data_IF_591875602846
#
_entry.id   IF_591875602846
#
_cell.length_a   1.000
_cell.length_b   1.000
_cell.length_c   1.000
_cell.angle_alpha   90.00
_cell.angle_beta   90.00
_cell.angle_gamma   90.00
#
_symmetry.space_group_name_H-M   'P 1'
#
loop_
_entity.id
_entity.type
_entity.pdbx_description
1 polymer ?
#
# COMPACT_ATOMS: atom_id res chain seq x y z
N UNK A 1 -25.08 14.12 -11.77
CA UNK A 1 -25.42 14.08 -10.45
C UNK A 1 -23.87 14.01 -10.02
N UNK A 2 -23.50 14.69 -8.73
CA UNK A 2 -22.75 14.65 -7.80
C UNK A 2 -22.63 13.21 -8.02
N UNK A 3 -21.30 12.61 -7.45
CA UNK A 3 -20.87 11.49 -7.42
C UNK A 3 -21.02 11.12 -5.45
N UNK A 4 -20.62 11.80 -4.97
CA UNK A 4 -21.30 12.17 -3.42
C UNK A 4 -21.74 13.55 -3.03
N UNK A 5 -22.42 13.55 -2.09
CA UNK A 5 -22.72 15.04 -1.27
C UNK A 5 -22.97 15.01 -0.28
N UNK A 6 -22.40 15.91 0.45
CA UNK A 6 -22.78 16.11 2.21
C UNK A 6 -24.05 16.78 2.29
N UNK A 7 -24.48 16.16 3.39
CA UNK A 7 -25.72 16.44 4.26
C UNK A 7 -25.39 17.02 5.10
N UNK A 8 -25.99 18.55 5.77
CA UNK A 8 -25.71 19.69 6.39
C UNK A 8 -26.53 18.96 7.76
N UNK A 9 -25.35 19.52 8.61
CA UNK A 9 -25.81 18.32 9.94
C UNK A 9 -26.09 19.78 10.82
N UNK A 10 -26.02 21.13 10.53
CA UNK A 10 -25.68 22.23 11.25
C UNK A 10 -27.12 22.75 11.85
N UNK A 11 -28.27 22.46 11.65
CA UNK A 11 -29.93 22.38 12.58
C UNK A 11 -29.36 21.63 14.18
N UNK A 12 -28.87 20.68 13.71
CA UNK A 12 -28.13 20.39 15.08
C UNK A 12 -26.96 20.79 15.91
N UNK A 13 -26.05 21.07 15.34
CA UNK A 13 -24.65 21.71 15.71
C UNK A 13 -25.41 22.72 17.28
N UNK A 14 -24.58 21.71 18.17
CA UNK A 14 -24.65 21.89 20.10
C UNK A 14 -23.68 21.65 20.43
N UNK A 15 -22.89 21.38 20.09
CA UNK A 15 -20.92 21.28 20.76
C UNK A 15 -20.07 22.41 20.29
N UNK A 16 -19.21 22.43 20.73
CA UNK A 16 -18.09 22.95 20.49
C UNK A 16 -16.97 22.04 19.62
N UNK A 17 -16.02 22.39 18.90
CA UNK A 17 -15.18 22.43 18.25
C UNK A 17 -14.02 21.73 18.94
N UNK A 18 -14.38 21.81 20.46
CA UNK A 18 -13.47 21.43 21.40
C UNK A 18 -13.91 20.54 22.10
N UNK A 19 -13.67 18.72 21.81
CA UNK A 19 -13.68 17.99 23.32
C UNK A 19 -13.33 18.62 24.40
N UNK A 20 -13.79 19.15 25.73
CA UNK A 20 -13.45 19.43 27.05
C UNK A 20 -12.02 19.35 27.49
N UNK A 21 -11.83 17.29 27.01
CA UNK A 21 -10.55 16.92 27.02
C UNK A 21 -9.65 17.07 26.31
N UNK A 22 -8.96 17.65 25.00
CA UNK A 22 -8.86 17.39 23.47
C UNK A 22 -8.58 18.31 23.07
N UNK A 23 -7.12 19.40 24.01
CA UNK A 23 -7.29 20.74 23.09
C UNK A 23 -6.88 21.07 21.67
N UNK A 24 -6.71 20.32 20.79
CA UNK A 24 -6.86 20.20 18.91
C UNK A 24 -8.66 20.76 18.58
N UNK A 25 -8.30 21.73 18.06
CA UNK A 25 -9.07 22.46 17.28
C UNK A 25 -9.26 21.63 15.84
N UNK A 26 -10.06 21.09 15.50
CA UNK A 26 -10.97 20.22 14.28
C UNK A 26 -11.08 21.42 13.25
N UNK A 27 -10.39 21.19 11.90
CA UNK A 27 -10.97 21.62 10.68
C UNK A 27 -12.61 21.53 10.65
N UNK A 28 -13.36 22.71 10.26
CA UNK A 28 -14.55 23.13 10.05
C UNK A 28 -14.99 23.39 8.72
N UNK A 29 -16.55 23.41 8.01
CA UNK A 29 -16.67 23.48 6.94
C UNK A 29 -16.28 22.14 5.40
N UNK A 30 -15.97 22.55 4.33
CA UNK A 30 -15.67 22.34 3.43
C UNK A 30 -14.31 21.14 3.61
N UNK A 31 -14.43 19.61 3.52
CA UNK A 31 -13.17 18.90 3.71
C UNK A 31 -13.45 17.86 3.08
N UNK A 32 -12.29 17.08 2.83
CA UNK A 32 -12.03 16.36 2.32
C UNK A 32 -11.56 15.16 2.70
N UNK A 33 -12.26 13.98 2.54
CA UNK A 33 -12.02 12.56 3.75
C UNK A 33 -11.93 11.46 2.43
N UNK A 34 -10.56 10.54 2.12
CA UNK A 34 -10.54 9.57 1.54
C UNK A 34 -11.29 9.99 0.24
N UNK A 35 -11.30 10.54 -0.25
CA UNK A 35 -11.65 11.57 -1.67
C UNK A 35 -13.42 12.21 -1.35
N UNK A 36 -14.30 11.37 -0.01
CA UNK A 36 -15.29 12.24 -0.38
C UNK A 36 -15.82 13.67 0.44
N UNK A 37 -16.40 14.03 -0.22
CA UNK A 37 -16.27 15.42 0.49
C UNK A 37 -17.38 15.71 1.57
N UNK A 38 -17.01 16.50 2.72
CA UNK A 38 -17.85 16.78 3.96
C UNK A 38 -17.96 17.84 4.32
N UNK A 39 -19.68 18.28 4.38
CA UNK A 39 -19.51 19.91 4.93
C UNK A 39 -19.82 19.25 6.86
N UNK A 40 -18.15 19.88 7.33
CA UNK A 40 -18.08 19.21 8.96
C UNK A 40 -18.46 20.63 9.41
N UNK A 41 -18.95 20.40 10.67
CA UNK A 41 -20.15 21.36 11.72
C UNK A 41 -20.56 22.04 10.87
N UNK A 42 -21.56 23.09 11.34
CA UNK A 42 -21.91 24.40 10.55
C UNK A 42 -21.46 25.21 9.70
N UNK A 43 -19.92 25.17 10.00
CA UNK A 43 -19.02 25.97 9.05
C UNK A 43 -18.45 27.38 10.67
N UNK A 44 -19.27 27.09 11.65
CA UNK A 44 -18.94 28.25 12.36
C UNK A 44 -18.17 27.52 13.37
N UNK A 45 -17.77 26.07 13.63
CA UNK A 45 -16.79 25.73 14.76
C UNK A 45 -17.72 24.61 15.51
N UNK A 46 -19.38 24.43 15.45
CA UNK A 46 -19.99 23.26 16.40
C UNK A 46 -20.49 22.29 15.46
N UNK A 47 -20.44 21.13 16.34
CA UNK A 47 -21.06 19.95 15.69
C UNK A 47 -22.63 19.41 16.32
N UNK A 48 -22.58 18.19 15.69
CA UNK A 48 -23.96 17.67 16.16
C UNK A 48 -23.62 17.03 17.36
N UNK A 49 -23.58 17.46 18.16
CA UNK A 49 -23.74 15.95 19.87
C UNK A 49 -24.83 15.49 20.11
N UNK A 50 -24.58 14.72 20.75
CA UNK A 50 -25.86 13.79 21.43
C UNK A 50 -25.36 13.38 22.59
N UNK A 51 -26.25 12.88 23.49
CA UNK A 51 -26.11 11.50 24.48
C UNK A 51 -26.91 12.47 25.69
N UNK A 52 -26.52 11.81 26.99
CA UNK A 52 -26.48 12.09 28.37
C UNK A 52 -26.03 13.32 28.27
N UNK A 53 -26.57 14.51 28.75
CA UNK A 53 -26.05 16.14 29.44
C UNK A 53 -25.67 16.86 27.79
N UNK A 54 -26.07 16.36 27.09
CA UNK A 54 -26.14 17.14 25.55
C UNK A 54 -27.65 17.12 24.80
N UNK A 55 -27.85 15.91 24.47
CA UNK A 55 -29.09 15.77 23.46
C UNK A 55 -29.47 14.30 23.96
N UNK A 56 -30.70 14.21 24.45
CA UNK A 56 -31.54 12.65 24.47
C UNK A 56 -32.36 12.79 23.08
N UNK A 57 -32.82 13.84 22.87
CA UNK A 57 -34.08 13.55 22.03
C UNK A 57 -33.69 13.47 20.72
N UNK A 58 -34.61 12.79 19.70
CA UNK A 58 -33.73 12.23 18.30
C UNK A 58 -34.24 13.37 17.43
N UNK A 59 -33.04 13.43 16.35
CA UNK A 59 -32.79 14.21 15.39
C UNK A 59 -33.29 13.97 14.42
N UNK A 60 -33.50 14.33 13.50
CA UNK A 60 -34.64 13.94 12.59
C UNK A 60 -33.31 14.83 10.82
N UNK A 61 -33.04 14.22 10.31
CA UNK A 61 -32.29 14.89 8.76
C UNK A 61 -32.82 14.84 7.69
N UNK A 62 -33.43 15.66 6.91
CA UNK A 62 -34.19 15.38 5.83
C UNK A 62 -33.05 15.25 4.62
N UNK A 63 -33.83 14.05 3.90
CA UNK A 63 -32.90 13.65 2.56
C UNK A 63 -33.65 13.89 1.60
N UNK A 64 -34.38 13.26 1.08
CA UNK A 64 -35.17 13.14 0.00
C UNK A 64 -34.26 12.63 -1.16
N UNK A 65 -34.22 11.63 -1.20
CA UNK A 65 -33.06 11.81 -2.54
C UNK A 65 -32.66 10.14 -2.61
N UNK A 66 -32.59 9.12 -3.81
CA UNK A 66 -32.03 8.05 -3.51
C UNK A 66 -31.22 8.24 -3.46
N UNK A 67 -30.03 7.19 -2.13
CA UNK A 67 -28.70 7.06 -2.02
C UNK A 67 -28.60 5.66 -2.20
N UNK A 68 -27.05 5.47 -2.54
CA UNK A 68 -26.52 4.29 -2.22
C UNK A 68 -26.20 3.78 -1.04
N UNK A 69 -25.34 4.95 -0.85
CA UNK A 69 -24.82 4.69 0.16
C UNK A 69 -24.87 6.13 1.58
N UNK A 70 -24.68 5.90 2.92
CA UNK A 70 -24.79 7.00 3.64
C UNK A 70 -23.39 7.34 4.45
N UNK A 71 -22.03 8.00 4.45
CA UNK A 71 -21.04 7.95 5.43
C UNK A 71 -20.98 8.74 6.20
N UNK A 72 -20.64 8.33 7.70
CA UNK A 72 -20.95 9.12 8.99
C UNK A 72 -19.76 9.40 8.97
N UNK A 73 -19.01 10.81 9.29
CA UNK A 73 -17.70 11.18 10.35
C UNK A 73 -18.31 11.19 11.49
N UNK A 74 -18.14 10.71 12.75
CA UNK A 74 -18.31 10.43 14.19
C UNK A 74 -17.36 10.13 15.07
N UNK A 75 -17.57 10.39 16.56
CA UNK A 75 -16.56 10.03 17.47
C UNK A 75 -17.15 9.98 18.81
N UNK A 76 -17.36 8.78 19.37
CA UNK A 76 -17.38 8.78 21.13
C UNK A 76 -16.57 10.04 21.97
N UNK A 77 -17.26 10.62 22.58
CA UNK A 77 -16.52 11.59 23.47
C UNK A 77 -16.20 10.38 24.75
N UNK A 78 -16.90 9.93 25.41
CA UNK A 78 -16.45 9.11 26.54
C UNK A 78 -16.18 7.59 26.22
N UNK A 79 -15.30 6.67 27.04
CA UNK A 79 -15.26 5.69 26.81
C UNK A 79 -14.58 5.01 28.09
N UNK A 80 -15.53 4.42 28.61
CA UNK A 80 -15.40 3.23 29.60
C UNK A 80 -14.70 1.96 29.36
N UNK A 81 -14.31 1.77 28.25
CA UNK A 81 -14.00 0.50 27.97
C UNK A 81 -12.61 0.30 28.41
N UNK A 82 -11.89 1.43 28.57
CA UNK A 82 -10.69 0.65 29.53
C UNK A 82 -10.19 0.80 30.87
N UNK A 83 -11.45 1.09 31.15
CA UNK A 83 -11.91 1.31 32.84
C UNK A 83 -12.56 -0.01 33.01
N UNK A 84 -12.55 -1.63 31.98
CA UNK A 84 -13.32 -2.70 32.17
C UNK A 84 -14.71 -2.38 32.53
N UNK A 85 -15.27 -1.49 32.63
CA UNK A 85 -16.58 -0.86 33.00
C UNK A 85 -17.89 -1.30 32.17
N UNK A 86 -17.53 -1.32 30.33
CA UNK A 86 -18.65 -1.28 29.60
C UNK A 86 -18.36 -2.80 28.66
N UNK A 87 -19.19 -4.10 28.36
CA UNK A 87 -18.96 -4.83 26.84
C UNK A 87 -18.85 -4.53 26.01
N UNK A 88 -18.15 -4.94 25.68
CA UNK A 88 -17.77 -5.05 23.79
C UNK A 88 -18.93 -4.66 23.64
N UNK A 89 -19.13 -3.98 22.46
CA UNK A 89 -20.43 -3.68 21.73
C UNK A 89 -21.64 -2.67 22.43
N UNK A 90 -20.91 -1.79 23.26
CA UNK A 90 -22.22 -0.94 23.86
C UNK A 90 -22.80 -0.03 22.95
N UNK A 91 -23.94 -0.24 23.12
CA UNK A 91 -24.90 0.87 22.17
C UNK A 91 -25.00 1.75 22.29
N UNK A 92 -24.25 2.78 21.67
CA UNK A 92 -24.51 4.33 22.11
C UNK A 92 -25.49 5.09 20.61
N UNK A 93 -25.98 4.58 20.08
CA UNK A 93 -26.87 5.40 19.64
C UNK A 93 -27.76 4.05 18.34
N UNK A 94 -28.69 4.37 17.98
CA UNK A 94 -29.93 3.97 16.66
C UNK A 94 -29.65 4.66 15.77
N UNK A 95 -28.99 4.55 14.41
CA UNK A 95 -29.39 5.15 13.31
C UNK A 95 -30.37 4.46 12.45
N UNK A 96 -31.69 5.29 12.29
CA UNK A 96 -32.76 4.71 11.74
C UNK A 96 -32.88 5.72 9.92
N UNK A 97 -33.04 5.20 9.05
CA UNK A 97 -33.37 5.20 7.66
C UNK A 97 -34.44 5.35 7.45
N UNK A 98 -35.29 6.43 7.33
CA UNK A 98 -36.72 5.92 6.76
C UNK A 98 -36.55 6.26 4.88
N UNK A 99 -37.63 5.27 4.24
CA UNK A 99 -38.18 5.47 2.85
C UNK A 99 -39.18 6.38 3.12
N UNK A 100 -39.55 6.41 1.63
CA UNK A 100 -40.84 7.46 1.06
C UNK A 100 -41.52 6.80 1.61
N UNK A 101 -42.22 5.46 1.77
CA UNK A 101 -43.20 4.56 1.50
C UNK A 101 -43.38 4.32 3.14
N UNK A 102 -42.77 4.64 4.12
CA UNK A 102 -42.66 4.47 4.93
C UNK A 102 -41.78 3.30 6.35
N UNK A 103 -41.43 2.67 5.39
CA UNK A 103 -40.15 1.30 5.84
C UNK A 103 -39.49 1.96 6.22
N UNK A 104 -38.93 1.50 7.08
CA UNK A 104 -37.63 1.99 7.93
C UNK A 104 -36.15 0.41 7.91
N UNK A 105 -35.47 0.95 8.09
CA UNK A 105 -34.33 0.19 8.72
C UNK A 105 -33.26 0.70 9.51
N UNK A 106 -33.21 0.35 10.83
CA UNK A 106 -32.69 0.72 12.12
C UNK A 106 -31.33 -0.42 12.51
N UNK A 107 -30.21 0.62 12.55
CA UNK A 107 -28.62 0.03 12.90
C UNK A 107 -28.04 0.91 14.16
N UNK A 108 -28.11 -0.68 14.42
CA UNK A 108 -27.60 0.07 16.40
C UNK A 108 -25.62 0.45 15.76
N UNK A 109 -25.68 1.64 16.54
CA UNK A 109 -24.21 2.04 16.65
C UNK A 109 -23.62 2.10 17.92
N UNK A 110 -22.16 1.51 17.74
CA UNK A 110 -21.58 0.69 18.84
C UNK A 110 -20.27 0.42 19.20
N UNK A 111 -20.29 0.53 20.27
CA UNK A 111 -18.75 1.42 20.50
C UNK A 111 -17.61 0.23 20.16
N UNK A 112 -16.90 0.75 19.73
CA UNK A 112 -15.60 -0.39 19.01
C UNK A 112 -15.62 -1.22 17.10
N UNK A 113 -17.57 -1.09 17.41
CA UNK A 113 -17.38 -1.43 15.84
C UNK A 113 -18.10 -0.10 14.69
N UNK A 114 -19.18 0.25 14.95
CA UNK A 114 -18.82 1.47 14.10
C UNK A 114 -18.34 2.61 14.50
N UNK A 115 -18.36 3.22 15.59
CA UNK A 115 -17.96 4.56 16.63
C UNK A 115 -16.78 4.26 17.50
N UNK A 116 -15.78 5.10 17.72
CA UNK A 116 -14.78 4.87 18.69
C UNK A 116 -14.18 6.02 19.50
N UNK A 117 -14.03 5.84 20.51
CA UNK A 117 -13.08 7.52 21.15
C UNK A 117 -11.90 7.40 20.48
N UNK A 118 -11.24 8.75 20.89
CA UNK A 118 -9.73 8.69 20.58
C UNK A 118 -8.84 9.45 21.69
N UNK A 119 -7.71 9.26 22.38
CA UNK A 119 -7.08 8.32 21.43
C UNK A 119 -7.32 7.33 22.22
N UNK A 120 -6.45 5.96 21.31
CA UNK A 120 -6.55 4.60 21.80
C UNK A 120 -5.68 4.19 21.34
N UNK A 121 -4.76 2.95 21.85
CA UNK A 121 -3.86 2.09 21.78
C UNK A 121 -4.08 1.46 20.55
N UNK A 122 -2.85 0.98 20.24
CA UNK A 122 -2.71 0.24 18.57
C UNK A 122 -3.52 -0.83 18.65
N UNK A 123 -4.02 -1.53 17.98
CA UNK A 123 -5.18 -2.33 17.89
C UNK A 123 -6.75 -2.40 18.28
N UNK A 124 -6.60 -1.03 18.79
CA UNK A 124 -8.00 -0.87 19.77
C UNK A 124 -9.09 -0.25 18.47
N UNK A 125 -8.83 0.33 16.94
CA UNK A 125 -9.66 0.76 16.08
C UNK A 125 -10.91 -0.03 16.34
N UNK A 126 -12.08 0.97 15.72
CA UNK A 126 -13.35 0.38 15.54
C UNK A 126 -12.99 -0.69 14.55
N UNK A 127 -13.40 -1.84 14.50
CA UNK A 127 -13.81 -2.87 13.07
C UNK A 127 -14.72 -2.67 12.02
N UNK A 128 -15.35 -1.65 12.30
CA UNK A 128 -16.68 -1.62 11.05
C UNK A 128 -16.09 -0.20 10.32
N UNK A 129 -15.83 0.75 10.98
CA UNK A 129 -15.04 2.15 10.82
C UNK A 129 -13.74 2.32 10.39
N UNK A 130 -13.55 3.78 9.76
CA UNK A 130 -11.92 3.76 9.28
C UNK A 130 -11.54 4.88 9.63
N UNK A 131 -10.36 5.59 10.28
CA UNK A 131 -9.80 6.79 10.61
C UNK A 131 -10.24 7.72 9.29
N UNK A 132 -10.78 9.30 9.87
CA UNK A 132 -10.88 9.66 8.68
C UNK A 132 -9.29 10.52 8.01
N UNK A 133 -8.06 9.88 8.38
CA UNK A 133 -7.00 9.83 7.98
C UNK A 133 -7.01 8.77 6.70
N UNK A 134 -6.27 9.14 6.13
CA UNK A 134 -6.21 7.89 5.14
C UNK A 134 -4.40 7.77 5.23
N UNK A 135 -3.79 6.62 4.62
CA UNK A 135 -2.67 6.18 4.69
C UNK A 135 -1.98 6.79 3.26
N UNK A 136 -0.80 7.28 3.87
CA UNK A 136 0.22 7.70 2.53
C UNK A 136 1.38 7.15 2.68
N UNK A 137 2.49 7.83 1.72
CA UNK A 137 3.57 7.45 1.65
C UNK A 137 4.71 8.73 2.33
N UNK A 138 5.55 8.38 3.50
CA UNK A 138 6.66 8.77 3.56
C UNK A 138 7.44 9.66 2.58
N UNK A 139 7.84 10.82 2.87
CA UNK A 139 9.30 11.41 2.19
C UNK A 139 10.09 9.96 1.83
N UNK A 140 10.23 10.24 0.62
CA UNK A 140 10.98 9.16 -0.51
C UNK A 140 12.51 9.25 0.03
N UNK A 141 12.87 10.44 0.08
CA UNK A 141 14.00 10.74 0.02
C UNK A 141 15.11 11.34 1.12
N UNK A 142 13.97 11.98 2.15
CA UNK A 142 14.39 12.72 3.56
C UNK A 142 13.71 11.79 4.70
N UNK A 143 13.95 12.66 6.12
CA UNK A 143 13.27 12.29 7.01
C UNK A 143 14.53 12.21 8.21
N UNK A 144 13.80 11.84 9.43
CA UNK A 144 14.44 11.76 10.77
C UNK A 144 14.78 10.45 10.42
N UNK A 145 16.03 10.56 10.80
CA UNK A 145 17.06 9.74 11.33
C UNK A 145 16.41 8.63 12.25
N UNK A 146 15.71 9.02 13.33
CA UNK A 146 14.82 8.43 14.23
C UNK A 146 13.82 7.29 13.78
N UNK A 147 13.57 7.44 12.68
CA UNK A 147 12.38 6.92 12.08
C UNK A 147 12.91 6.22 10.99
N UNK A 148 14.36 5.87 10.88
CA UNK A 148 14.81 4.98 9.81
C UNK A 148 14.57 2.92 9.82
N UNK A 149 13.90 3.01 10.50
CA UNK A 149 13.28 1.55 10.49
C UNK A 149 11.65 1.67 9.99
N UNK A 150 10.88 2.41 10.81
CA UNK A 150 9.30 2.65 10.28
C UNK A 150 9.54 3.33 8.86
N UNK A 151 10.35 4.20 8.04
CA UNK A 151 10.61 4.26 6.83
C UNK A 151 10.58 2.78 6.08
N UNK A 152 11.30 2.03 6.17
CA UNK A 152 11.16 0.50 5.53
C UNK A 152 9.62 0.13 5.38
N UNK A 153 8.76 0.85 6.14
CA UNK A 153 7.33 0.55 5.80
C UNK A 153 7.02 1.32 4.21
N UNK A 154 7.87 2.36 3.90
CA UNK A 154 7.24 3.14 2.98
C UNK A 154 5.88 4.01 3.18
N UNK A 155 5.05 3.21 4.07
CA UNK A 155 3.54 4.00 3.96
C UNK A 155 3.62 4.41 5.29
N UNK A 156 3.09 5.97 5.60
CA UNK A 156 2.28 6.30 6.70
C UNK A 156 1.13 5.62 7.55
N UNK A 157 0.93 5.35 8.96
CA UNK A 157 -0.37 4.63 9.45
C UNK A 157 -1.84 5.94 9.74
N UNK A 158 -2.74 5.64 8.91
CA UNK A 158 -3.42 6.51 9.31
C UNK A 158 -3.85 6.15 10.98
N UNK A 159 -3.64 7.24 11.69
CA UNK A 159 -3.98 7.47 12.77
C UNK A 159 -5.16 8.23 12.89
N UNK A 160 -5.85 7.60 13.11
CA UNK A 160 -7.73 9.57 13.49
C UNK A 160 -7.22 10.10 14.61
N UNK A 161 -7.54 10.87 14.12
CA UNK A 161 -7.16 12.33 14.47
C UNK A 161 -8.23 13.01 15.76
N UNK A 162 -9.60 12.97 14.14
CA UNK A 162 -10.83 13.91 15.22
C UNK A 162 -11.69 12.32 15.18
N UNK A 163 -12.55 11.87 14.04
CA UNK A 163 -13.64 10.96 14.21
C UNK A 163 -13.19 9.57 13.06
N UNK A 164 -14.10 8.76 13.38
CA UNK A 164 -13.83 7.54 12.53
C UNK A 164 -15.22 8.00 11.66
N UNK A 165 -14.95 7.25 10.19
CA UNK A 165 -16.03 6.85 9.11
C UNK A 165 -16.32 5.69 9.01
N UNK A 166 -17.39 5.87 9.57
CA UNK A 166 -18.51 4.50 9.14
C UNK A 166 -19.45 4.10 8.36
N UNK A 167 -19.79 3.43 6.90
CA UNK A 167 -21.06 3.73 6.08
C UNK A 167 -21.93 2.82 5.83
N UNK A 168 -23.29 3.12 6.33
CA UNK A 168 -24.09 2.51 5.51
C UNK A 168 -24.64 1.98 4.58
N UNK A 169 -24.68 0.77 4.02
CA UNK A 169 -25.02 0.23 2.34
C UNK A 169 -26.55 0.39 2.34
N UNK A 170 -27.34 0.89 1.45
CA UNK A 170 -29.14 1.29 1.23
C UNK A 170 -29.24 -0.58 1.23
N UNK A 171 -30.37 -1.22 1.28
CA UNK A 171 -30.35 -2.63 1.13
C UNK A 171 -31.80 -2.10 -0.06
N UNK A 172 -31.69 -0.76 -0.26
CA UNK A 172 -33.38 -0.25 -1.17
C UNK A 172 -32.88 0.80 -2.20
N UNK A 173 -31.68 0.72 -2.64
CA UNK A 173 -31.36 2.04 -3.19
C UNK A 173 -32.02 2.70 -4.73
N UNK A 174 -33.17 1.64 -4.92
CA UNK A 174 -34.37 2.42 -6.03
C UNK A 174 -35.57 3.05 -5.07
N UNK A 175 -35.17 3.06 -4.23
CA UNK A 175 -36.56 3.56 -3.25
C UNK A 175 -35.60 5.42 -2.60
N UNK A 176 -36.87 6.06 -2.28
CA UNK A 176 -35.74 7.29 -2.21
C UNK A 176 -35.87 7.11 -0.46
N UNK A 177 -34.78 7.52 0.13
CA UNK A 177 -34.23 7.52 1.57
C UNK A 177 -35.11 9.12 2.04
N UNK A 178 -36.05 8.82 2.91
CA UNK A 178 -36.33 10.69 2.59
C UNK A 178 -35.87 11.08 4.50
N UNK A 179 -35.60 10.35 4.89
CA UNK A 179 -35.21 10.93 6.44
C UNK A 179 -34.38 10.06 6.98
N UNK A 180 -32.97 10.58 7.88
CA UNK A 180 -32.03 9.60 8.36
C UNK A 180 -32.68 10.62 10.03
N UNK A 181 -32.87 9.59 11.35
CA UNK A 181 -33.12 9.86 12.59
C UNK A 181 -31.99 9.14 13.39
N UNK A 182 -31.17 10.30 13.93
CA UNK A 182 -30.38 9.97 14.77
C UNK A 182 -30.74 9.71 16.47
N UNK A 183 -30.88 8.43 17.39
CA UNK A 183 -31.54 8.31 17.91
C UNK A 183 -30.46 7.65 19.82
N UNK A 184 -29.88 8.71 20.34
CA UNK A 184 -29.11 8.69 21.29
C UNK A 184 -29.66 7.71 22.45
N UNK A 185 -28.46 6.44 22.62
CA UNK A 185 -28.34 5.66 24.05
C UNK A 185 -28.09 6.00 25.07
N UNK A 186 -27.33 6.85 25.45
CA UNK A 186 -26.81 7.10 26.34
C UNK A 186 -25.33 7.83 26.83
N UNK A 187 -24.06 6.84 26.02
CA UNK A 187 -22.97 7.69 25.83
C UNK A 187 -22.86 9.03 24.95
N UNK A 188 -22.13 9.96 25.51
CA UNK A 188 -21.67 11.16 24.79
C UNK A 188 -20.89 10.94 23.50
N UNK A 189 -21.70 11.12 22.51
CA UNK A 189 -20.85 11.19 20.88
C UNK A 189 -21.65 12.89 20.08
N UNK A 190 -20.59 12.97 19.07
CA UNK A 190 -20.82 13.63 18.18
C UNK A 190 -20.19 13.04 16.94
N UNK A 191 -21.45 13.67 15.51
CA UNK A 191 -21.77 13.48 14.34
C UNK A 191 -21.02 14.64 14.06
N UNK A 192 -19.85 14.87 13.49
CA UNK A 192 -19.01 15.71 12.53
C UNK A 192 -19.68 16.11 11.19
N UNK A 193 -20.01 15.29 10.35
CA UNK A 193 -20.52 15.67 9.20
C UNK A 193 -21.33 14.15 8.45
N UNK A 194 -21.63 14.18 7.33
CA UNK A 194 -22.40 12.56 6.58
C UNK A 194 -22.13 13.45 5.06
N UNK A 195 -22.27 12.39 4.63
CA UNK A 195 -22.17 12.52 2.98
C UNK A 195 -22.88 11.02 2.38
N UNK A 196 -23.77 11.48 1.42
CA UNK A 196 -24.44 10.97 0.53
C UNK A 196 -23.49 10.23 -0.56
N UNK A 197 -23.78 9.03 -1.05
CA UNK A 197 -23.00 8.34 -2.21
C UNK A 197 -23.87 7.62 -2.88
N UNK A 198 -23.89 8.63 -4.11
CA UNK A 198 -24.85 7.77 -5.54
C UNK A 198 -24.44 6.85 -6.06
N UNK A 199 -22.92 6.35 -5.58
CA UNK A 199 -22.85 4.99 -7.22
C UNK A 199 -22.63 4.11 -6.23
N UNK A 200 -22.54 2.86 -7.25
CA UNK A 200 -22.10 1.54 -6.90
C UNK A 200 -21.26 1.19 -6.79
N UNK A 201 -20.18 1.58 -5.19
CA UNK A 201 -18.83 1.23 -5.18
C UNK A 201 -19.04 1.03 -3.37
N UNK A 202 -18.21 0.88 -2.71
CA UNK A 202 -17.98 0.92 -1.41
C UNK A 202 -17.03 2.33 -1.04
N UNK A 203 -17.34 3.04 -0.48
CA UNK A 203 -16.75 4.26 -0.40
C UNK A 203 -15.47 4.57 0.20
N UNK A 204 -15.10 3.60 0.87
CA UNK A 204 -13.61 3.62 1.31
C UNK A 204 -12.59 2.54 0.96
N UNK A 205 -12.64 2.73 -0.33
CA UNK A 205 -11.76 1.73 -0.91
C UNK A 205 -11.23 0.27 -0.42
N UNK A 206 -11.43 -0.56 -0.99
CA UNK A 206 -11.09 -1.94 -0.63
C UNK A 206 -10.59 -2.75 -1.93
N UNK A 207 -10.16 -2.14 -2.57
CA UNK A 207 -9.66 -3.07 -4.10
C UNK A 207 -8.22 -3.34 -3.39
N UNK A 208 -7.76 -4.43 -3.94
CA UNK A 208 -6.79 -5.23 -3.79
C UNK A 208 -5.67 -3.98 -5.15
N UNK A 209 -4.65 -4.08 -4.49
CA UNK A 209 -3.39 -3.02 -5.16
C UNK A 209 -3.47 -3.80 -6.17
N UNK A 210 -3.32 -3.18 -7.72
CA UNK A 210 -3.19 -3.51 -8.90
C UNK A 210 -2.19 -2.47 -9.51
N UNK A 211 -0.34 -3.66 -10.11
CA UNK A 211 0.41 -3.30 -11.18
C UNK A 211 0.04 -2.58 -12.09
N UNK A 212 0.46 -0.86 -12.25
CA UNK A 212 0.32 -0.44 -13.66
C UNK A 212 1.46 -0.02 -14.22
N UNK A 213 1.29 0.08 -15.16
CA UNK A 213 2.65 0.71 -16.42
C UNK A 213 2.40 1.65 -16.81
N UNK A 214 2.87 2.80 -16.48
CA UNK A 214 2.98 4.33 -16.80
C UNK A 214 3.99 4.47 -18.01
N UNK A 215 3.47 5.06 -19.20
CA UNK A 215 4.27 5.53 -20.43
C UNK A 215 3.49 6.79 -20.50
N UNK A 216 4.67 7.39 -20.81
CA UNK A 216 4.85 8.87 -21.33
C UNK A 216 5.35 8.58 -22.78
N UNK A 217 3.80 9.20 -23.77
CA UNK A 217 3.68 9.09 -25.53
C UNK A 217 4.46 10.37 -26.19
N UNK A 218 4.93 11.18 -25.85
CA UNK A 218 5.49 12.51 -25.91
C UNK A 218 7.06 12.08 -25.62
N UNK A 219 8.03 12.25 -26.69
CA UNK A 219 9.67 12.33 -26.75
C UNK A 219 10.30 12.90 -25.54
N UNK A 220 10.03 14.45 -25.38
CA UNK A 220 9.92 15.21 -24.92
C UNK A 220 10.11 14.70 -23.25
N UNK A 221 8.78 14.15 -22.84
CA UNK A 221 8.37 14.05 -21.23
C UNK A 221 9.31 12.56 -21.00
N UNK A 222 9.68 11.75 -22.16
CA UNK A 222 10.41 10.34 -21.94
C UNK A 222 11.60 10.46 -21.37
N UNK A 223 12.32 11.92 -21.64
CA UNK A 223 13.58 12.10 -21.39
C UNK A 223 13.89 12.58 -19.55
N UNK A 224 12.66 13.22 -19.76
CA UNK A 224 12.39 13.74 -17.71
C UNK A 224 13.37 12.62 -16.75
N UNK A 225 13.66 13.44 -15.67
CA UNK A 225 14.77 12.78 -14.63
C UNK A 225 13.82 12.94 -13.36
N UNK A 226 14.22 11.87 -12.13
CA UNK A 226 13.80 12.50 -11.26
C UNK A 226 12.46 11.26 -11.05
N UNK A 227 10.95 11.60 -10.60
CA UNK A 227 9.87 10.74 -9.73
C UNK A 227 8.90 11.17 -10.63
N UNK A 228 8.09 10.44 -11.26
CA UNK A 228 6.89 10.21 -10.87
C UNK A 228 5.98 10.87 -10.27
N UNK A 229 4.81 11.67 -9.98
CA UNK A 229 3.69 12.31 -8.67
C UNK A 229 2.80 11.20 -9.22
N UNK A 230 2.14 10.06 -8.46
CA UNK A 230 0.58 9.61 -8.47
C UNK A 230 -0.39 9.40 -7.67
N UNK A 231 -1.07 10.81 -7.58
CA UNK A 231 -2.45 10.97 -7.11
C UNK A 231 -3.31 10.52 -7.61
N UNK A 232 -4.46 10.06 -6.59
CA UNK A 232 -5.52 8.99 -6.55
C UNK A 232 -6.32 9.54 -5.70
N UNK A 233 -7.65 10.31 -6.16
CA UNK A 233 -8.90 10.94 -5.66
C UNK A 233 -9.27 10.40 -4.24
N UNK A 234 -9.95 8.90 -4.53
CA UNK A 234 -10.38 8.09 -4.02
C UNK A 234 -9.86 6.56 -3.82
N UNK A 235 -8.54 6.74 -3.12
CA UNK A 235 -7.65 5.57 -3.52
C UNK A 235 -6.16 5.94 -3.15
N UNK A 236 -5.19 5.02 -2.97
CA UNK A 236 -3.99 5.23 -2.93
C UNK A 236 -3.05 4.65 -3.92
N UNK A 237 -1.88 5.01 -4.02
CA UNK A 237 -0.32 4.32 -4.84
C UNK A 237 0.53 4.24 -4.19
N UNK A 238 1.59 3.24 -4.34
CA UNK A 238 3.06 3.39 -4.21
C UNK A 238 3.47 4.24 -4.85
N UNK A 239 5.02 4.09 -4.35
CA UNK A 239 5.91 5.23 -5.28
C UNK A 239 6.15 4.13 -6.69
N UNK A 240 5.93 5.33 -7.75
CA UNK A 240 6.69 4.92 -8.93
C UNK A 240 8.21 4.69 -9.08
N UNK A 241 8.04 3.90 -9.96
CA UNK A 241 9.65 3.01 -9.94
C UNK A 241 9.59 2.74 -11.88
N UNK A 242 10.69 3.37 -12.03
CA UNK A 242 11.54 3.34 -13.20
C UNK A 242 11.75 1.98 -13.28
N UNK A 243 10.97 1.57 -15.04
CA UNK A 243 11.19 0.10 -15.58
C UNK A 243 12.09 0.13 -16.48
N UNK A 244 13.26 -0.65 -17.01
CA UNK A 244 13.88 -1.37 -17.38
C UNK A 244 13.82 -0.27 -19.16
N UNK A 245 14.49 0.05 -19.82
CA UNK A 245 14.38 0.36 -21.24
C UNK A 245 14.57 -0.76 -22.10
N UNK A 246 15.56 -1.31 -22.27
CA UNK A 246 16.05 -2.71 -22.89
C UNK A 246 14.63 -3.73 -22.83
N UNK A 247 14.08 -4.47 -23.59
CA UNK A 247 13.37 -5.00 -24.55
C UNK A 247 13.61 -6.63 -23.96
N UNK A 248 12.98 -7.35 -23.27
CA UNK A 248 12.77 -8.70 -22.60
C UNK A 248 13.94 -9.84 -23.79
N UNK A 249 14.01 -9.78 -25.05
CA UNK A 249 14.76 -10.41 -25.46
C UNK A 249 16.60 -9.77 -25.25
N UNK A 250 16.62 -8.05 -25.34
CA UNK A 250 18.20 -7.32 -25.18
C UNK A 250 18.49 -8.03 -23.67
N UNK A 251 17.55 -7.67 -22.60
CA UNK A 251 17.75 -8.85 -20.98
C UNK A 251 18.51 -9.96 -21.15
N UNK A 252 17.77 -11.21 -21.97
CA UNK A 252 17.85 -12.64 -21.64
C UNK A 252 19.46 -12.25 -22.37
N UNK A 253 19.75 -11.56 -23.69
CA UNK A 253 20.92 -11.40 -24.23
C UNK A 253 22.33 -10.77 -23.53
N UNK A 254 21.76 -10.38 -22.19
CA UNK A 254 22.95 -9.06 -22.17
C UNK A 254 23.70 -10.15 -21.44
N UNK A 255 25.16 -9.81 -21.97
CA UNK A 255 26.34 -9.99 -20.87
C UNK A 255 26.44 -9.98 -19.35
N UNK A 256 25.76 -9.10 -18.81
CA UNK A 256 25.63 -9.03 -17.55
C UNK A 256 24.58 -10.14 -16.95
N UNK A 257 24.37 -11.16 -17.17
CA UNK A 257 23.73 -12.31 -16.59
C UNK A 257 24.28 -12.54 -15.62
N UNK A 258 23.43 -12.55 -13.96
CA UNK A 258 24.07 -12.37 -13.01
C UNK A 258 24.49 -11.56 -12.58
N UNK A 259 24.58 -10.11 -13.03
CA UNK A 259 25.67 -9.20 -12.81
C UNK A 259 24.37 -7.67 -12.51
N UNK A 260 23.21 -7.99 -12.00
CA UNK A 260 22.40 -6.35 -12.75
C UNK A 260 22.23 -6.16 -13.98
N UNK A 261 21.53 -4.87 -13.84
CA UNK A 261 21.23 -4.02 -15.28
C UNK A 261 21.71 -2.66 -15.03
N UNK A 262 22.06 -2.11 -16.13
CA UNK A 262 22.19 -0.31 -15.52
C UNK A 262 20.77 0.25 -15.46
N UNK A 263 20.93 1.64 -14.36
CA UNK A 263 19.39 1.97 -13.97
C UNK A 263 19.36 2.67 -15.10
N UNK A 264 17.65 2.89 -15.73
CA UNK A 264 17.17 3.58 -15.94
C UNK A 264 16.79 4.66 -15.40
N UNK A 265 17.47 6.03 -15.55
CA UNK A 265 17.53 7.25 -14.80
C UNK A 265 16.23 8.25 -15.49
N UNK A 266 15.67 7.83 -16.32
CA UNK A 266 14.53 8.47 -16.96
C UNK A 266 13.18 8.03 -16.12
N UNK A 267 11.90 8.84 -16.24
CA UNK A 267 11.28 7.90 -15.12
C UNK A 267 10.29 7.62 -16.28
N UNK A 268 10.51 7.24 -17.57
CA UNK A 268 9.77 6.52 -18.82
C UNK A 268 10.64 4.84 -19.24
N UNK A 269 9.96 4.35 -19.49
CA UNK A 269 8.44 3.84 -18.45
C UNK A 269 8.54 3.91 -16.86
N UNK A 270 7.52 3.67 -16.37
CA UNK A 270 7.51 3.63 -14.56
C UNK A 270 6.23 2.46 -14.78
N UNK A 271 6.15 1.64 -13.20
CA UNK A 271 5.38 1.11 -13.09
C UNK A 271 4.87 1.46 -11.30
N UNK A 272 3.70 1.48 -10.95
CA UNK A 272 3.21 1.98 -9.92
C UNK A 272 1.92 1.08 -9.20
N UNK A 273 2.01 0.26 -7.95
CA UNK A 273 0.80 -0.19 -7.43
C UNK A 273 -0.48 0.82 -7.04
N UNK A 274 -1.71 0.62 -7.85
CA UNK A 274 -2.84 1.78 -7.38
C UNK A 274 -3.62 0.49 -6.73
N UNK A 275 -4.56 1.02 -5.82
CA UNK A 275 -5.67 0.37 -5.04
C UNK A 275 -6.78 1.71 -4.94
N UNK A 276 -7.66 1.63 -5.77
CA UNK A 276 -8.62 2.90 -5.80
C UNK A 276 -10.05 2.34 -6.16
N UNK A 277 -10.90 3.45 -5.97
CA UNK A 277 -12.33 3.04 -6.30
C UNK A 277 -12.58 2.89 -7.76
N UNK A 278 -13.70 2.64 -8.52
CA UNK A 278 -14.10 2.06 -10.07
C UNK A 278 -13.87 3.99 -10.31
N UNK A 279 -14.79 4.56 -9.48
CA UNK A 279 -14.74 6.34 -9.83
C UNK A 279 -13.41 7.21 -9.61
N UNK A 280 -12.75 6.64 -9.16
CA UNK A 280 -11.47 7.27 -8.63
C UNK A 280 -10.62 8.06 -9.99
N UNK A 281 -10.08 8.92 -10.17
CA UNK A 281 -9.15 9.62 -10.90
C UNK A 281 -8.00 9.46 -10.54
N UNK A 282 -7.23 9.25 -11.54
CA UNK A 282 -5.21 8.56 -11.20
C UNK A 282 -4.95 10.00 -12.37
N UNK A 283 -4.32 10.76 -11.16
CA UNK A 283 -3.72 11.76 -12.07
C UNK A 283 -2.05 11.83 -12.05
N UNK A 284 -1.24 11.97 -13.30
CA UNK A 284 -0.19 11.66 -12.95
C UNK A 284 0.46 13.23 -13.49
N UNK A 285 1.60 13.51 -12.32
CA UNK A 285 2.45 14.61 -12.31
C UNK A 285 3.58 14.07 -12.63
N UNK A 286 4.60 15.59 -12.58
CA UNK A 286 5.90 15.71 -12.45
C UNK A 286 6.52 16.89 -12.44
N UNK A 287 7.18 16.93 -10.73
CA UNK A 287 7.49 18.28 -10.54
C UNK A 287 6.39 19.62 -10.30
N UNK A 288 5.45 18.74 -9.96
CA UNK A 288 4.13 19.70 -9.89
C UNK A 288 3.62 20.08 -11.37
N UNK A 289 3.66 19.59 -12.19
CA UNK A 289 2.84 19.94 -13.48
C UNK A 289 1.82 18.18 -13.84
N UNK A 290 0.97 18.98 -14.15
CA UNK A 290 0.05 17.67 -14.29
C UNK A 290 0.23 17.11 -15.70
N UNK A 291 0.64 15.71 -15.70
CA UNK A 291 0.88 15.63 -17.35
C UNK A 291 -0.04 14.60 -17.78
N UNK A 292 -1.30 14.16 -16.92
CA UNK A 292 -2.70 13.61 -17.41
C UNK A 292 -3.38 13.20 -16.30
N UNK A 293 -4.39 13.39 -17.03
CA UNK A 293 -5.69 12.75 -15.89
C UNK A 293 -6.36 11.34 -16.84
N UNK A 294 -6.62 10.02 -15.89
CA UNK A 294 -7.67 8.95 -16.65
C UNK A 294 -8.39 8.76 -15.60
N UNK A 295 -9.55 7.77 -15.79
CA UNK A 295 -10.54 7.08 -14.86
C UNK A 295 -10.01 5.83 -14.44
N UNK A 296 -10.06 5.71 -12.77
CA UNK A 296 -9.73 4.22 -12.70
C UNK A 296 -10.04 2.99 -13.42
N UNK A 297 -12.01 3.16 -13.29
CA UNK A 297 -12.66 2.21 -13.64
C UNK A 297 -12.40 1.89 -14.97
N UNK A 298 -12.41 3.38 -16.25
CA UNK A 298 -11.38 2.48 -17.60
C UNK A 298 -10.41 2.03 -17.53
N UNK A 299 -9.52 2.08 -16.35
CA UNK A 299 -8.42 1.39 -16.65
C UNK A 299 -8.72 0.11 -16.39
N UNK A 300 -9.86 -0.19 -15.21
CA UNK A 300 -10.31 -1.64 -14.78
C UNK A 300 -11.09 -2.41 -15.83
N UNK A 301 -11.63 -1.65 -16.76
CA UNK A 301 -12.59 -2.25 -17.24
C UNK A 301 -11.95 -2.66 -18.62
N UNK A 302 -10.90 -1.98 -18.92
CA UNK A 302 -10.46 -2.39 -20.50
C UNK A 302 -8.73 -2.40 -20.48
N UNK A 303 -8.29 -2.92 -19.31
CA UNK A 303 -6.60 -3.38 -18.94
C UNK A 303 -6.01 -1.94 -19.70
N UNK A 304 -6.37 -0.80 -19.93
CA UNK A 304 -5.80 0.40 -20.29
C UNK A 304 -6.93 1.64 -20.56
N UNK A 305 -6.16 2.84 -20.00
CA UNK A 305 -6.51 4.20 -20.58
C UNK A 305 -5.66 5.29 -20.75
N UNK A 306 -6.07 6.26 -22.01
CA UNK A 306 -4.72 6.56 -21.95
C UNK A 306 -5.47 8.68 -21.66
N UNK A 307 -4.36 9.39 -21.38
CA UNK A 307 -4.93 11.27 -21.37
C UNK A 307 -4.17 11.64 -22.25
N UNK A 308 -5.10 11.87 -23.74
CA UNK A 308 -5.01 12.66 -24.67
C UNK A 308 -3.94 12.14 -25.40
N UNK A 309 -2.71 12.38 -25.70
CA UNK A 309 -1.31 12.10 -26.37
C UNK A 309 -0.40 11.94 -25.90
N UNK A 310 -0.52 12.29 -24.34
CA UNK A 310 0.50 12.29 -23.52
C UNK A 310 0.85 10.98 -22.23
N UNK A 311 -0.47 11.13 -22.07
CA UNK A 311 -0.27 9.60 -20.67
C UNK A 311 -0.62 8.77 -20.81
N UNK A 312 -0.55 7.36 -20.63
CA UNK A 312 -0.75 5.57 -20.69
C UNK A 312 -0.99 5.13 -19.55
N UNK A 313 -1.60 4.71 -19.22
CA UNK A 313 -2.01 3.80 -18.25
C UNK A 313 -2.46 2.45 -18.40
N UNK A 314 -1.55 1.53 -18.07
CA UNK A 314 -1.74 -0.36 -18.88
C UNK A 314 -1.82 -1.59 -17.54
N UNK A 315 -2.49 -1.28 -17.10
CA UNK A 315 -2.68 -3.13 -16.01
C UNK A 315 -1.71 -4.55 -16.66
N UNK A 316 -0.85 -4.09 -15.47
CA UNK A 316 0.22 -5.26 -15.85
C UNK A 316 0.12 -6.87 -14.70
N UNK A 317 -0.90 -7.14 -14.98
CA UNK A 317 -1.64 -7.96 -13.95
C UNK A 317 -1.78 -9.43 -14.59
N UNK A 318 -1.06 -10.09 -15.18
CA UNK A 318 -1.99 -11.35 -15.96
C UNK A 318 -2.62 -12.18 -14.97
N UNK A 319 -2.80 -12.19 -13.50
CA UNK A 319 -3.10 -12.90 -12.10
C UNK A 319 -1.92 -13.83 -11.57
N UNK A 320 -1.61 -14.49 -10.72
CA UNK A 320 -0.40 -15.10 -10.34
C UNK A 320 -0.54 -16.19 -9.60
N UNK A 321 0.76 -16.91 -9.14
CA UNK A 321 -0.04 -18.20 -8.19
C UNK A 321 1.35 -18.33 -7.56
N UNK A 322 1.08 -18.85 -6.23
CA UNK A 322 1.95 -18.93 -5.35
C UNK A 322 3.14 -20.09 -5.77
N UNK A 323 4.22 -20.21 -5.96
CA UNK A 323 4.88 -21.24 -6.59
C UNK A 323 6.51 -21.77 -5.73
N UNK A 324 6.44 -22.72 -5.64
CA UNK A 324 7.64 -23.24 -4.51
C UNK A 324 9.15 -23.47 -5.93
N UNK A 325 10.02 -22.31 -6.13
CA UNK A 325 11.00 -22.22 -6.68
C UNK A 325 12.38 -23.17 -5.67
N UNK A 326 12.62 -24.34 -6.81
CA UNK A 326 14.15 -24.95 -6.45
C UNK A 326 14.81 -24.67 -7.48
N UNK A 327 16.45 -24.40 -6.99
CA UNK A 327 17.62 -24.18 -7.97
C UNK A 327 18.35 -25.29 -7.16
N UNK A 328 18.58 -26.08 -8.12
CA UNK A 328 20.25 -27.19 -8.17
C UNK A 328 20.80 -26.96 -8.79
N UNK A 329 22.13 -27.63 -8.47
CA UNK A 329 23.14 -27.80 -8.92
C UNK A 329 22.63 -28.67 -10.30
N UNK A 330 23.15 -28.31 -11.72
CA UNK A 330 22.58 -29.74 -12.49
C UNK A 330 23.68 -30.71 -12.61
N UNK A 331 24.75 -31.27 -12.45
CA UNK A 331 25.37 -32.07 -12.49
C UNK A 331 25.07 -33.09 -11.03
N UNK A 332 24.67 -32.70 -9.37
CA UNK A 332 24.18 -33.42 -8.39
C UNK A 332 22.97 -33.58 -8.86
N UNK A 333 21.83 -32.89 -9.31
CA UNK A 333 20.85 -32.39 -8.52
C UNK A 333 20.42 -32.25 -7.08
N UNK A 334 20.97 -31.18 -6.45
CA UNK A 334 20.90 -31.04 -4.82
C UNK A 334 20.74 -29.52 -5.04
N UNK A 335 19.58 -29.32 -4.24
CA UNK A 335 19.69 -27.94 -4.40
C UNK A 335 20.53 -26.92 -3.57
N UNK A 336 21.25 -25.80 -4.38
CA UNK A 336 22.18 -24.85 -4.18
C UNK A 336 21.93 -23.47 -3.43
N UNK A 337 22.82 -22.75 -2.62
CA UNK A 337 22.51 -21.55 -2.04
C UNK A 337 23.06 -20.27 -3.46
N UNK A 338 22.04 -19.59 -3.34
CA UNK A 338 22.35 -18.63 -4.89
C UNK A 338 21.64 -17.13 -4.74
N UNK A 339 21.87 -16.56 -5.03
CA UNK A 339 20.68 -15.75 -5.52
C UNK A 339 20.08 -15.61 -6.75
N UNK A 340 18.52 -14.97 -6.01
CA UNK A 340 17.61 -14.93 -7.73
C UNK A 340 17.01 -13.45 -7.57
N UNK A 341 16.45 -13.76 -8.92
CA UNK A 341 15.69 -12.16 -9.11
C UNK A 341 14.60 -12.73 -10.18
N UNK A 342 13.53 -12.39 -9.84
CA UNK A 342 12.50 -12.58 -11.00
C UNK A 342 11.27 -11.12 -11.29
N UNK A 343 11.10 -11.34 -12.62
CA UNK A 343 10.56 -10.04 -13.17
C UNK A 343 9.59 -10.20 -14.33
N UNK A 344 8.74 -9.76 -14.98
CA UNK A 344 7.38 -9.49 -15.72
C UNK A 344 8.92 -9.40 -17.13
N UNK A 345 7.95 -9.54 -17.91
CA UNK A 345 8.38 -8.77 -19.40
C UNK A 345 8.77 -7.14 -19.48
N UNK A 346 8.05 -6.37 -18.66
CA UNK A 346 7.77 -5.27 -18.66
C UNK A 346 8.95 -4.45 -17.47
N UNK A 347 9.52 -5.76 -16.53
CA UNK A 347 10.63 -5.21 -15.82
C UNK A 347 10.27 -5.61 -14.34
N UNK A 348 9.36 -5.43 -13.99
CA UNK A 348 8.25 -5.20 -12.94
C UNK A 348 8.99 -6.47 -11.90
N UNK A 349 9.18 -6.38 -10.92
CA UNK A 349 10.32 -7.72 -9.55
C UNK A 349 8.96 -8.36 -9.26
N UNK A 350 9.24 -9.43 -9.02
CA UNK A 350 8.15 -10.52 -8.24
C UNK A 350 9.23 -11.39 -7.19
N UNK A 351 9.60 -10.44 -6.37
CA UNK A 351 10.86 -11.20 -4.94
C UNK A 351 10.02 -12.43 -4.20
N UNK A 352 10.44 -13.36 -4.04
CA UNK A 352 10.42 -14.24 -2.90
C UNK A 352 9.82 -13.45 -1.90
N UNK A 353 9.05 -14.41 -1.47
CA UNK A 353 8.48 -14.03 -0.32
C UNK A 353 9.12 -13.58 0.66
N UNK A 354 9.10 -12.30 1.92
CA UNK A 354 9.88 -11.87 2.88
C UNK A 354 11.62 -11.00 2.26
N UNK A 355 11.15 -10.98 1.01
CA UNK A 355 12.32 -9.95 0.27
C UNK A 355 11.31 -9.14 -0.25
N UNK A 356 12.95 -7.66 -0.15
CA UNK A 356 12.15 -6.31 -1.34
C UNK A 356 11.96 -6.48 -2.56
N UNK A 357 10.97 -5.77 -3.18
CA UNK A 357 10.66 -5.43 -4.39
C UNK A 357 11.49 -4.98 -4.98
N UNK A 358 12.14 -3.17 -3.97
CA UNK A 358 12.65 -2.41 -4.26
C UNK A 358 13.66 -2.13 -2.97
N UNK A 359 14.70 -2.92 -3.26
CA UNK A 359 15.41 -2.54 -1.51
C UNK A 359 16.02 -0.97 -1.17
N UNK A 360 15.45 -0.36 0.07
CA UNK A 360 15.12 1.04 0.53
C UNK A 360 14.77 2.26 -0.63
N UNK A 361 13.55 1.40 -1.61
CA UNK A 361 12.77 2.20 -2.24
C UNK A 361 13.76 2.89 -3.75
N UNK A 362 14.23 1.96 -3.75
CA UNK A 362 16.01 2.19 -4.13
C UNK A 362 16.53 2.93 -4.27
N UNK A 363 16.97 3.44 -2.85
CA UNK A 363 18.13 4.86 -2.35
C UNK A 363 19.36 3.60 -1.49
N UNK A 364 20.63 4.27 -2.05
CA UNK A 364 21.74 3.51 -1.60
C UNK A 364 21.40 3.90 0.02
N UNK A 365 21.89 3.27 0.63
CA UNK A 365 22.16 3.13 2.69
C UNK A 365 23.02 2.32 2.63
N UNK A 366 24.09 2.93 3.19
CA UNK A 366 25.06 2.72 4.25
C UNK A 366 24.63 2.33 5.54
N UNK A 367 25.35 1.30 5.80
CA UNK A 367 25.32 0.62 7.06
C UNK A 367 23.94 -0.03 7.64
N UNK A 368 23.01 -0.36 7.04
CA UNK A 368 22.12 -1.20 7.55
C UNK A 368 21.98 -2.67 6.90
N UNK A 369 21.60 -3.59 7.71
CA UNK A 369 21.27 -5.03 7.25
C UNK A 369 20.07 -4.85 6.58
N UNK A 370 20.17 -5.27 5.20
CA UNK A 370 18.69 -5.54 4.65
C UNK A 370 18.43 -7.01 4.78
N UNK A 371 18.38 -7.75 5.21
CA UNK A 371 17.88 -8.89 5.63
C UNK A 371 17.79 -9.97 4.48
N UNK A 372 19.43 -10.02 3.63
CA UNK A 372 19.66 -10.96 2.81
C UNK A 372 19.30 -10.70 1.15
N UNK A 373 18.86 -9.00 0.92
CA UNK A 373 18.75 -8.73 -0.39
C UNK A 373 19.87 -8.28 -0.67
N UNK A 374 20.03 -7.50 -2.19
CA UNK A 374 21.50 -6.98 -2.68
C UNK A 374 20.74 -6.73 -4.26
N UNK A 375 20.99 -5.10 -4.49
CA UNK A 375 20.62 -4.52 -5.12
C UNK A 375 21.99 -4.40 -6.69
N UNK A 376 22.02 -4.23 -7.55
CA UNK A 376 23.00 -4.42 -8.37
C UNK A 376 22.55 -3.73 -9.53
N UNK A 377 22.55 -2.10 -9.52
CA UNK A 377 22.15 -1.55 -10.51
C UNK A 377 20.36 -1.28 -10.38
N UNK A 378 19.36 -1.32 -11.38
CA UNK A 378 18.73 -1.79 -11.57
C UNK A 378 17.46 -2.70 -10.77
N UNK A 379 18.58 -4.07 -10.41
CA UNK A 379 18.05 -5.31 -10.52
C UNK A 379 17.96 -5.31 -8.53
N UNK A 380 17.18 -5.48 -8.00
CA UNK A 380 17.49 -6.37 -6.85
C UNK A 380 17.19 -8.24 -6.98
N UNK A 381 18.28 -8.46 -5.92
CA UNK A 381 18.23 -9.77 -5.79
C UNK A 381 17.92 -10.67 -4.36
N UNK A 382 17.43 -11.73 -4.23
CA UNK A 382 17.18 -12.20 -2.87
C UNK A 382 18.40 -13.51 -2.60
N UNK A 383 19.02 -13.14 -1.41
CA UNK A 383 19.86 -14.37 -1.59
C UNK A 383 19.05 -15.53 -1.07
N UNK A 384 19.10 -16.75 -1.55
CA UNK A 384 18.12 -18.08 -0.96
C UNK A 384 18.94 -19.16 -0.66
N UNK A 385 18.56 -20.07 0.34
CA UNK A 385 19.20 -21.58 0.33
C UNK A 385 18.88 -22.61 -0.78
N UNK A 386 18.91 -22.28 -1.87
CA UNK A 386 18.84 -22.77 -2.68
C UNK A 386 16.87 -23.04 -2.89
N UNK A 387 16.07 -23.32 -2.42
CA UNK A 387 14.82 -22.74 -2.20
C UNK A 387 14.09 -21.69 -1.78
N UNK A 388 12.90 -20.96 -2.75
CA UNK A 388 12.03 -20.09 -2.05
C UNK A 388 10.74 -20.13 -2.46
N UNK A 389 10.09 -19.44 -2.03
CA UNK A 389 8.74 -19.33 -2.52
C UNK A 389 8.02 -18.01 -2.41
N UNK A 390 6.91 -18.04 -3.48
CA UNK A 390 6.29 -15.93 -3.71
C UNK A 390 5.19 -16.62 -4.70
N UNK A 391 4.88 -15.03 -4.92
CA UNK A 391 4.12 -14.86 -6.39
C UNK A 391 4.44 -14.68 -7.38
N UNK A 392 4.62 -14.91 -8.46
CA UNK A 392 4.88 -15.37 -9.86
C UNK A 392 3.92 -14.47 -10.62
N UNK A 393 3.94 -13.91 -11.76
CA UNK A 393 2.77 -13.79 -12.61
C UNK A 393 2.76 -14.97 -13.47
N UNK A 394 1.25 -14.87 -13.59
CA UNK A 394 0.92 -16.07 -14.61
C UNK A 394 1.53 -15.87 -16.52
N UNK A 395 2.09 -16.39 -17.10
CA UNK A 395 2.87 -16.24 -18.58
C UNK A 395 4.20 -16.01 -18.15
N UNK A 396 4.67 -15.46 -19.19
CA UNK A 396 5.52 -14.97 -19.19
C UNK A 396 6.98 -14.56 -17.85
N UNK A 397 7.61 -15.09 -17.81
CA UNK A 397 8.39 -14.60 -16.41
C UNK A 397 10.20 -14.74 -16.91
N UNK A 398 10.67 -13.51 -16.91
CA UNK A 398 12.70 -13.50 -16.80
C UNK A 398 12.71 -13.81 -15.24
N UNK A 399 14.09 -14.58 -15.61
CA UNK A 399 14.77 -15.29 -14.05
C UNK A 399 16.15 -14.98 -14.75
N UNK A 400 16.98 -14.41 -13.33
CA UNK A 400 18.07 -14.11 -13.85
C UNK A 400 18.77 -15.09 -11.84
N UNK A 401 19.79 -15.85 -12.09
CA UNK A 401 19.89 -16.26 -10.80
C UNK A 401 21.61 -17.09 -10.77
N UNK A 402 22.31 -16.14 -9.93
CA UNK A 402 23.79 -16.24 -10.07
C UNK A 402 24.38 -16.55 -8.69
N UNK A 403 25.25 -17.12 -9.03
CA UNK A 403 26.10 -17.79 -7.31
C UNK A 403 27.39 -18.23 -7.53
N UNK A 404 28.52 -17.21 -6.89
CA UNK A 404 29.35 -17.16 -7.36
C UNK A 404 30.22 -17.37 -9.12
N UNK A 405 31.85 -17.41 -9.20
CA UNK A 405 32.39 -17.28 -9.87
C UNK A 405 32.65 -18.87 -10.88
N UNK A 406 32.24 -20.10 -10.23
CA UNK A 406 32.51 -21.64 -10.63
C UNK A 406 31.35 -21.73 -11.26
N UNK A 407 29.79 -20.91 -10.88
CA UNK A 407 29.02 -21.29 -11.83
C UNK A 407 28.60 -20.09 -12.69
N UNK A 408 27.95 -21.07 -13.95
CA UNK A 408 27.41 -20.26 -15.09
C UNK A 408 25.82 -19.66 -14.75
N UNK A 409 25.98 -18.11 -14.38
CA UNK A 409 24.81 -17.47 -14.27
C UNK A 409 23.57 -18.09 -15.35
N UNK A 410 22.41 -18.22 -14.59
CA UNK A 410 21.60 -17.95 -15.29
C UNK A 410 20.17 -17.12 -15.97
N UNK A 411 20.51 -16.72 -16.89
CA UNK A 411 18.96 -15.59 -17.13
C UNK A 411 18.35 -16.34 -18.21
N UNK A 412 17.14 -16.98 -17.88
CA UNK A 412 16.24 -17.34 -18.82
C UNK A 412 15.01 -17.02 -18.69
N UNK A 413 14.03 -17.21 -20.19
CA UNK A 413 12.43 -16.99 -19.69
C UNK A 413 11.79 -18.10 -19.05
N UNK A 414 10.89 -18.36 -18.45
CA UNK A 414 9.68 -19.16 -17.72
C UNK A 414 8.54 -19.20 -18.32
N UNK A 415 7.44 -20.24 -18.21
CA UNK A 415 6.43 -19.94 -18.66
C UNK A 415 5.53 -20.79 -17.28
N UNK A 416 5.16 -19.82 -16.09
CA UNK A 416 4.01 -20.15 -15.65
C UNK A 416 2.79 -20.57 -16.25
N UNK A 417 2.84 -21.80 -16.12
CA UNK A 417 0.83 -22.02 -16.28
C UNK A 417 -0.03 -22.11 -14.72
N UNK A 418 -1.22 -21.76 -15.79
CA UNK A 418 -2.55 -20.87 -14.05
C UNK A 418 -2.43 -22.36 -13.85
N UNK A 419 -1.86 -22.55 -11.85
CA UNK A 419 -2.34 -23.38 -11.44
C UNK A 419 -0.61 -23.96 -10.89
N UNK A 420 -0.03 -23.74 -11.68
CA UNK A 420 1.42 -24.19 -11.70
C UNK A 420 2.32 -24.03 -10.34
N UNK A 421 2.53 -24.61 -9.09
CA UNK A 421 2.74 -24.47 -8.42
C UNK A 421 4.41 -24.53 -7.52
N UNK A 422 5.05 -25.47 -9.26
CA UNK A 422 6.47 -25.75 -8.62
C UNK A 422 7.56 -25.44 -9.85
N UNK A 423 8.48 -24.64 -9.65
CA UNK A 423 9.29 -24.74 -10.57
C UNK A 423 10.83 -24.81 -10.45
N UNK A 424 11.48 -25.84 -10.97
CA UNK A 424 13.01 -26.30 -10.96
C UNK A 424 13.75 -25.21 -12.01
N UNK A 425 14.79 -24.86 -11.33
CA UNK A 425 15.99 -24.04 -12.03
C UNK A 425 17.56 -24.54 -11.57
N UNK A 426 18.13 -24.67 -12.97
CA UNK A 426 19.37 -25.58 -12.51
C UNK A 426 20.53 -24.39 -13.44
N UNK A 427 21.42 -24.23 -12.06
CA UNK A 427 22.60 -24.08 -12.44
C UNK A 427 23.96 -25.26 -12.94
N UNK A 428 24.81 -24.50 -14.12
CA UNK A 428 25.62 -25.62 -14.50
C UNK A 428 26.49 -25.08 -13.74
N UNK A 429 27.59 -25.79 -13.35
CA UNK A 429 28.72 -25.84 -12.78
C UNK A 429 30.04 -25.56 -13.50
N UNK A 430 30.91 -24.63 -13.95
CA UNK A 430 32.03 -24.06 -14.64
C UNK A 430 33.65 -24.85 -13.98
N UNK A 431 33.72 -24.82 -13.13
CA UNK A 431 34.81 -25.31 -12.14
C UNK A 431 35.01 -25.59 -11.12
N UNK A 432 35.40 -26.79 -9.89
CA UNK A 432 35.03 -27.11 -8.78
C UNK A 432 36.04 -27.43 -7.82
N UNK A 433 37.07 -25.69 -7.83
CA UNK A 433 38.24 -25.59 -7.45
C UNK A 433 38.47 -26.04 -6.07
N UNK A 434 37.60 -26.32 -5.68
CA UNK A 434 37.65 -27.05 -4.04
C UNK A 434 38.17 -28.55 -4.33
N UNK A 435 37.80 -28.99 -5.54
CA UNK A 435 38.46 -30.53 -5.71
C UNK A 435 40.34 -30.61 -5.83
N UNK A 436 41.11 -28.87 -6.30
CA UNK A 436 41.75 -29.34 -6.24
C UNK A 436 42.65 -28.57 -4.99
N UNK A 437 41.47 -27.72 -3.92
CA UNK A 437 42.04 -27.21 -2.55
C UNK A 437 42.71 -26.16 -2.31
N UNK A 438 41.78 -25.40 -3.96
CA UNK A 438 41.54 -24.11 -3.90
C UNK A 438 39.74 -23.51 -3.11
N UNK A 439 39.90 -22.37 -2.37
CA UNK A 439 39.56 -22.01 -1.69
C UNK A 439 38.58 -20.38 -1.84
N UNK A 440 37.67 -19.73 -2.16
CA UNK A 440 37.41 -18.67 -2.29
C UNK A 440 37.16 -18.11 -1.16
N UNK A 441 37.51 -16.85 -0.91
CA UNK A 441 37.24 -16.24 0.58
C UNK A 441 37.20 -14.26 0.70
N UNK A 442 35.87 -13.86 0.96
CA UNK A 442 36.07 -12.33 1.39
C UNK A 442 36.97 -11.93 2.88
N UNK A 443 37.74 -11.36 2.20
CA UNK A 443 38.69 -10.74 3.98
C UNK A 443 38.08 -9.26 4.37
N UNK A 444 36.59 -8.82 3.57
CA UNK A 444 36.16 -7.34 4.37
C UNK A 444 35.12 -7.11 4.31
N UNK A 445 34.32 -7.69 5.24
CA UNK A 445 33.29 -7.95 5.46
C UNK A 445 32.26 -6.91 6.63
N UNK A 446 31.28 -6.25 6.82
CA UNK A 446 30.96 -4.82 7.22
C UNK A 446 29.27 -5.06 7.26
N UNK A 447 28.74 -4.90 8.48
CA UNK A 447 27.39 -4.15 8.78
C UNK A 447 26.26 -5.12 7.90
N UNK A 448 26.66 -6.38 8.68
CA UNK A 448 25.71 -7.44 8.77
C UNK A 448 25.44 -8.38 9.49
N UNK A 449 24.54 -9.15 9.76
CA UNK A 449 24.47 -10.48 11.08
C UNK A 449 25.83 -11.35 10.73
N UNK A 450 25.95 -12.09 11.62
CA UNK A 450 26.63 -13.58 11.43
C UNK A 450 25.89 -14.86 10.43
N UNK A 451 24.57 -14.77 10.71
CA UNK A 451 23.73 -15.38 9.74
C UNK A 451 23.57 -14.54 8.50
N UNK A 452 23.69 -13.80 8.03
CA UNK A 452 23.17 -12.82 6.79
C UNK A 452 24.63 -13.24 6.07
N UNK A 453 25.92 -12.80 6.90
CA UNK A 453 27.03 -13.11 6.07
C UNK A 453 27.31 -14.40 5.68
N UNK A 454 27.19 -15.29 6.63
CA UNK A 454 26.86 -16.95 6.23
C UNK A 454 26.12 -17.27 5.01
N UNK A 455 24.55 -16.79 5.38
CA UNK A 455 23.52 -16.80 4.03
C UNK A 455 24.50 -16.18 2.93
N UNK A 456 24.92 -15.06 2.54
CA UNK A 456 25.03 -14.40 1.67
C UNK A 456 26.84 -15.23 0.74
N UNK A 457 27.11 -15.42 1.54
CA UNK A 457 28.95 -16.23 1.11
C UNK A 457 28.27 -17.70 0.54
N UNK A 458 27.56 -18.28 1.26
CA UNK A 458 27.28 -19.19 0.35
C UNK A 458 26.73 -19.15 -0.95
N UNK A 459 25.89 -18.58 -0.66
CA UNK A 459 24.85 -17.85 -2.25
C UNK A 459 25.81 -17.53 -3.02
N UNK A 460 26.87 -16.62 -3.02
CA UNK A 460 28.09 -16.19 -3.57
C UNK A 460 28.77 -17.18 -4.25
N UNK A 461 29.12 -18.57 -2.81
CA UNK A 461 29.94 -19.79 -3.80
C UNK A 461 31.59 -19.31 -2.89
N UNK A 462 31.30 -18.05 -1.87
CA UNK A 462 32.63 -17.80 -0.76
C UNK A 462 32.62 -18.65 0.10
N UNK A 463 33.88 -19.46 0.35
CA UNK A 463 34.11 -20.74 1.34
C UNK A 463 34.74 -19.93 3.17
N UNK A 464 34.97 -18.80 2.86
CA UNK A 464 35.84 -18.24 3.80
C UNK A 464 35.16 -16.53 4.40
N UNK A 465 34.69 -16.20 5.34
CA UNK A 465 33.97 -14.56 5.41
C UNK A 465 35.06 -14.02 6.36
N UNK A 466 35.12 -12.89 6.22
CA UNK A 466 35.82 -12.63 7.19
C UNK A 466 35.19 -11.33 7.88
N UNK A 467 34.26 -11.36 8.72
CA UNK A 467 33.33 -10.48 9.42
C UNK A 467 34.28 -9.85 10.20
N UNK A 468 34.35 -8.08 9.73
CA UNK A 468 35.50 -7.67 10.47
C UNK A 468 34.50 -6.52 11.56
N UNK A 469 35.07 -6.78 13.12
CA UNK A 469 34.92 -5.10 13.70
C UNK A 469 35.20 -3.97 12.94
N UNK A 470 34.36 -2.97 12.93
CA UNK A 470 34.83 -1.45 12.66
C UNK A 470 34.44 -0.90 13.53
N UNK A 471 34.84 0.43 13.81
CA UNK A 471 34.96 1.64 14.70
C UNK A 471 34.88 3.04 13.58
N UNK A 472 33.85 3.74 13.95
CA UNK A 472 33.62 4.61 12.50
C UNK A 472 32.91 5.61 13.98
N UNK A 473 33.93 6.32 14.54
CA UNK A 473 33.51 7.18 15.64
C UNK A 473 33.29 6.78 16.70
N UNK A 474 31.85 7.33 17.81
CA UNK A 474 31.54 6.10 18.62
C UNK A 474 30.79 4.52 18.01
N UNK A 475 30.74 4.20 16.96
CA UNK A 475 29.89 3.29 16.66
C UNK A 475 31.12 2.40 16.10
N UNK A 476 30.30 1.30 16.92
CA UNK A 476 31.64 -0.12 17.40
C UNK A 476 30.16 -0.84 16.71
N UNK A 477 30.93 -1.98 15.87
CA UNK A 477 30.36 -2.90 15.15
C UNK A 477 30.49 -4.17 15.48
N UNK A 478 30.05 -5.01 16.18
CA UNK A 478 30.30 -6.49 16.35
C UNK A 478 28.68 -7.43 16.20
N UNK A 479 28.68 -8.25 15.43
CA UNK A 479 27.66 -9.08 15.20
C UNK A 479 28.45 -10.16 16.12
#
# INVERSE_FOLDING_TARGET
MKDYQPLSIALYANIDNRAAEDEREFPTGDQLYHGLPFQIGDGKGKMAGFGQSIRMDPAELTVGMKVRTVTFAHRLIDSNFHQGGTPIGETCASYVFAFEDGETEEVAIRERFEIGSIPIPWGHWPLLARPEVQEGLHPRYEGKWSEAGVRQLETTHPWAQFFYLWYWINPHPDKELKKITIVPKGPRFYIAGITLGFLDEDPLTRSARRPVKVSLLRPEDQQRQGDLDIEVDRGVATYPYSLPRKTPDEFIEDFHRGWGQEMNHTIHPSYVEIAANPSARVTVKHGGEELGVVSWGEVEARGTATSEDRVKIELVDPGRNWVHTTVVDDHTGKPIPCRIHFRSPEGIPYQPHGHHPHVNSNNGTWHIDIGGDVRLGQITYAYIQGECQGWLPRGEVLVDVARGYEYEPLRTQVQIAPGQQELTLRLKRLADMRKDRYFSGDTHVHFISTQGAHLEASAEGVHVVNLLQSQWGHLFYKH
#
